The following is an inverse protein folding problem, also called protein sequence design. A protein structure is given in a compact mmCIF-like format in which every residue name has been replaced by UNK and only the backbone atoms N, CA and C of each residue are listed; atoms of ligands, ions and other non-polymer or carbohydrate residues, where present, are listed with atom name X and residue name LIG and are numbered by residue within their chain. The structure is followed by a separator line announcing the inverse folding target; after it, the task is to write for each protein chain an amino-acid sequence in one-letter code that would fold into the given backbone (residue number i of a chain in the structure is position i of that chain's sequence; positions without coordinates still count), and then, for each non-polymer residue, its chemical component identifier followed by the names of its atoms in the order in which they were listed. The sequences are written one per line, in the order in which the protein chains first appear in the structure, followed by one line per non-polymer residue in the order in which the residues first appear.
data_IF_516312985545
#
_entry.id   IF_516312985545
#
_cell.length_a   1.000
_cell.length_b   1.000
_cell.length_c   1.000
_cell.angle_alpha   90.00
_cell.angle_beta   90.00
_cell.angle_gamma   90.00
#
_symmetry.space_group_name_H-M   'P 1'
#
loop_
_entity.id
_entity.type
_entity.pdbx_description
1 polymer ?
#
# COMPACT_ATOMS: atom_id res chain seq x y z
N UNK A 1 -13.14 29.96 11.77
CA UNK A 1 -11.81 29.04 11.02
C UNK A 1 -12.10 27.69 10.56
N UNK A 2 -12.07 27.63 9.14
CA UNK A 2 -12.61 26.74 8.59
C UNK A 2 -11.05 26.06 8.51
N UNK A 3 -11.23 24.57 8.98
CA UNK A 3 -10.11 23.86 8.69
C UNK A 3 -10.30 22.83 7.54
N UNK A 4 -9.24 22.08 7.01
CA UNK A 4 -8.94 21.72 5.40
C UNK A 4 -7.96 20.42 6.21
N UNK A 5 -8.75 19.30 6.06
CA UNK A 5 -7.64 18.22 6.25
C UNK A 5 -7.16 17.34 5.29
N UNK A 6 -6.65 17.00 5.57
CA UNK A 6 -5.61 16.65 3.92
C UNK A 6 -4.88 15.25 4.46
N UNK A 7 -5.23 14.12 3.47
CA UNK A 7 -4.87 12.78 3.65
C UNK A 7 -3.99 12.47 2.84
N UNK A 8 -2.80 11.77 3.34
CA UNK A 8 -1.30 11.26 2.34
C UNK A 8 -1.40 10.26 2.21
N UNK A 9 -1.79 9.33 0.85
CA UNK A 9 -2.01 7.79 1.32
C UNK A 9 -0.57 7.43 0.48
N UNK A 10 0.89 7.69 0.98
CA UNK A 10 1.52 7.28 1.18
C UNK A 10 2.51 6.17 1.74
N UNK A 11 3.08 5.35 1.78
CA UNK A 11 3.48 4.08 1.84
C UNK A 11 3.34 3.59 3.70
N UNK A 12 2.82 4.95 4.38
CA UNK A 12 2.56 5.03 5.55
C UNK A 12 0.93 6.06 5.74
N UNK A 13 0.38 5.54 5.46
CA UNK A 13 -0.83 6.98 5.58
C UNK A 13 -0.58 7.72 6.78
N UNK A 14 -1.16 9.33 6.63
CA UNK A 14 -1.24 9.75 7.98
C UNK A 14 -1.91 10.75 7.40
N UNK A 15 -2.43 11.97 8.34
CA UNK A 15 -3.27 13.10 8.14
C UNK A 15 -2.82 14.10 8.71
N UNK A 16 -2.82 15.27 7.52
CA UNK A 16 -2.53 16.69 8.46
C UNK A 16 -3.59 17.62 8.30
N UNK A 17 -3.61 18.47 9.79
CA UNK A 17 -4.85 19.44 9.44
C UNK A 17 -4.10 21.12 9.50
N UNK A 18 -4.43 21.40 8.29
CA UNK A 18 -4.45 23.04 8.35
C UNK A 18 -6.01 24.46 8.94
N UNK A 19 -5.27 25.07 8.84
CA UNK A 19 -6.29 26.34 8.57
C UNK A 19 -6.39 27.11 7.13
N UNK A 20 -8.00 27.30 7.11
CA UNK A 20 -8.18 27.72 5.26
C UNK A 20 -7.67 29.47 5.71
N UNK A 21 -6.84 29.15 5.13
CA UNK A 21 -6.22 31.34 4.95
C UNK A 21 -7.17 31.77 3.45
N UNK A 22 -6.80 31.55 2.75
CA UNK A 22 -7.82 31.84 1.42
C UNK A 22 -8.24 30.86 0.45
N UNK A 23 -9.65 31.22 0.00
CA UNK A 23 -9.78 30.79 -1.53
C UNK A 23 -10.37 31.96 -2.53
N UNK A 24 -9.85 31.29 -3.08
CA UNK A 24 -9.95 32.00 -4.76
C UNK A 24 -11.58 31.67 -5.40
N UNK A 25 -11.87 32.90 -5.90
CA UNK A 25 -13.34 32.36 -6.74
C UNK A 25 -13.16 31.52 -7.77
N UNK A 26 -14.36 30.52 -7.90
CA UNK A 26 -14.59 29.54 -8.61
C UNK A 26 -14.44 29.97 -10.42
N UNK A 27 -13.66 29.43 -10.73
CA UNK A 27 -13.04 29.20 -12.31
C UNK A 27 -13.09 28.05 -12.90
N UNK A 28 -13.25 28.02 -14.43
CA UNK A 28 -13.54 26.97 -14.81
C UNK A 28 -11.85 26.16 -15.49
N UNK A 29 -12.65 24.69 -14.69
CA UNK A 29 -11.01 23.93 -14.68
C UNK A 29 -10.42 23.68 -16.21
N UNK A 30 -11.08 23.78 -17.50
CA UNK A 30 -10.57 24.11 -18.44
C UNK A 30 -10.85 25.57 -19.67
N UNK A 31 -10.20 26.11 -20.22
CA UNK A 31 -10.60 27.66 -20.69
C UNK A 31 -11.73 27.19 -22.05
N UNK A 32 -12.96 27.95 -22.08
CA UNK A 32 -13.73 27.75 -22.96
C UNK A 32 -13.23 27.79 -24.31
N UNK A 33 -12.80 27.28 -25.20
CA UNK A 33 -12.22 27.28 -26.54
C UNK A 33 -13.35 26.62 -27.47
N UNK A 34 -14.31 26.60 -26.95
CA UNK A 34 -15.42 25.68 -27.99
C UNK A 34 -17.07 26.15 -28.15
N UNK A 35 -17.49 26.59 -28.92
CA UNK A 35 -19.15 27.07 -28.67
C UNK A 35 -19.82 26.00 -28.65
N UNK A 36 -19.83 24.84 -28.05
CA UNK A 36 -20.45 23.74 -28.10
C UNK A 36 -21.16 23.73 -26.40
N UNK A 37 -22.09 23.80 -25.88
CA UNK A 37 -23.07 23.46 -25.02
C UNK A 37 -22.36 22.22 -24.34
N UNK A 38 -20.96 21.78 -23.64
CA UNK A 38 -20.37 21.14 -22.36
C UNK A 38 -21.87 21.36 -21.02
N UNK A 39 -22.22 20.19 -21.07
CA UNK A 39 -23.56 19.82 -19.81
C UNK A 39 -23.09 20.26 -18.70
N UNK A 40 -21.85 20.25 -18.60
CA UNK A 40 -21.16 20.44 -17.18
C UNK A 40 -19.87 21.25 -17.22
N UNK A 41 -20.14 22.54 -16.46
CA UNK A 41 -18.81 23.10 -16.22
C UNK A 41 -18.21 22.87 -14.97
N UNK A 42 -17.10 21.86 -15.18
CA UNK A 42 -16.60 21.45 -14.15
C UNK A 42 -16.14 22.85 -13.09
N UNK A 43 -16.41 23.78 -12.49
CA UNK A 43 -15.62 24.54 -11.67
C UNK A 43 -14.68 24.47 -10.34
N UNK A 44 -13.64 24.87 -10.46
CA UNK A 44 -12.40 24.64 -9.35
C UNK A 44 -12.17 26.17 -8.71
N UNK A 45 -11.60 25.63 -7.71
CA UNK A 45 -11.08 27.46 -6.61
C UNK A 45 -9.34 26.36 -6.30
N UNK A 46 -9.02 27.55 -5.97
CA UNK A 46 -7.39 27.22 -5.58
C UNK A 46 -8.02 27.84 -4.10
N UNK A 47 -7.19 26.75 -3.31
CA UNK A 47 -7.50 26.77 -1.77
C UNK A 47 -5.83 27.29 -0.95
N UNK A 48 -5.74 28.17 -0.20
CA UNK A 48 -4.39 28.68 0.62
C UNK A 48 -4.76 27.90 1.79
N UNK A 49 -3.92 27.09 2.31
CA UNK A 49 -4.09 26.79 3.89
C UNK A 49 -2.60 26.60 4.77
N UNK A 50 -2.70 27.28 5.95
CA UNK A 50 -1.37 27.20 6.47
C UNK A 50 -1.40 25.82 7.24
N UNK A 51 -0.35 25.36 6.96
CA UNK A 51 -0.15 24.00 7.50
C UNK A 51 1.07 23.47 8.44
N UNK A 52 1.20 23.72 9.42
CA UNK A 52 1.98 23.77 10.41
C UNK A 52 3.27 24.97 10.40
N UNK A 53 2.41 25.93 10.49
CA UNK A 53 2.49 27.15 10.24
C UNK A 53 3.60 27.76 8.85
N UNK A 54 3.55 26.81 7.73
CA UNK A 54 3.56 27.32 6.36
C UNK A 54 2.98 27.12 5.45
N UNK A 55 2.32 28.02 4.83
CA UNK A 55 1.12 27.99 3.69
C UNK A 55 1.42 27.07 2.54
N UNK A 56 0.60 26.37 2.32
CA UNK A 56 0.99 25.77 0.86
C UNK A 56 -0.66 26.12 0.11
N UNK A 57 -0.41 26.18 -1.27
CA UNK A 57 -1.45 25.78 -2.11
C UNK A 57 -2.27 24.68 -3.00
N UNK A 58 -3.24 24.16 -2.70
CA UNK A 58 -4.01 23.20 -3.21
C UNK A 58 -4.39 23.85 -4.44
N UNK A 59 -4.34 23.89 -5.90
CA UNK A 59 -4.62 24.10 -7.07
C UNK A 59 -5.73 23.54 -7.52
N UNK A 60 -6.68 24.04 -8.04
CA UNK A 60 -8.26 23.17 -9.10
C UNK A 60 -8.96 22.39 -8.55
N UNK A 61 -8.69 22.84 -6.78
CA UNK A 61 -10.32 21.72 -6.21
C UNK A 61 -11.29 21.85 -6.72
N UNK A 62 -12.21 20.82 -6.72
CA UNK A 62 -13.69 21.20 -7.08
C UNK A 62 -14.63 22.23 -6.68
N UNK A 63 -14.80 22.76 -6.64
CA UNK A 63 -15.72 24.39 -6.24
C UNK A 63 -17.03 23.31 -6.05
N UNK A 64 -17.53 22.38 -5.96
CA UNK A 64 -18.67 21.99 -5.51
C UNK A 64 -18.96 20.49 -5.16
N UNK A 65 -17.81 20.21 -3.97
CA UNK A 65 -17.62 19.06 -3.13
C UNK A 65 -16.92 19.06 -1.55
N UNK A 66 -17.26 17.87 -1.24
CA UNK A 66 -16.40 18.24 0.08
C UNK A 66 -15.44 17.26 0.37
N UNK A 67 -14.81 16.47 -0.70
CA UNK A 67 -13.82 15.94 -0.80
C UNK A 67 -12.89 16.00 -2.21
N UNK A 68 -11.74 16.01 -2.43
CA UNK A 68 -10.94 16.28 -3.54
C UNK A 68 -9.92 15.44 -3.52
N UNK A 69 -9.39 14.66 -4.98
CA UNK A 69 -8.32 14.15 -5.13
C UNK A 69 -7.60 15.12 -5.41
N UNK A 70 -5.94 15.01 -4.74
CA UNK A 70 -5.38 16.07 -5.29
C UNK A 70 -3.53 15.62 -5.40
N UNK A 71 -3.02 16.00 -6.09
CA UNK A 71 -1.71 15.42 -6.89
C UNK A 71 -1.43 14.76 -8.15
N UNK A 72 -0.42 14.19 -8.18
CA UNK A 72 -0.33 13.01 -9.58
C UNK A 72 -0.31 11.88 -8.81
N UNK A 73 -1.67 11.00 -9.63
CA UNK A 73 -1.78 10.04 -8.86
C UNK A 73 -2.82 9.99 -8.07
N UNK A 74 -3.20 10.89 -7.53
CA UNK A 74 -4.68 10.80 -6.07
C UNK A 74 -3.82 10.42 -5.14
N UNK A 75 -2.38 10.81 -5.20
CA UNK A 75 -2.21 10.10 -3.52
C UNK A 75 -2.26 11.17 -2.82
N UNK A 76 -2.88 12.26 -2.40
CA UNK A 76 -3.60 13.67 -1.50
C UNK A 76 -4.83 13.58 -1.57
N UNK A 77 -5.50 13.11 -0.53
CA UNK A 77 -7.61 13.69 -0.50
C UNK A 77 -7.38 14.48 0.30
N UNK A 78 -8.00 16.04 0.08
CA UNK A 78 -8.33 17.12 0.45
C UNK A 78 -9.36 17.23 0.63
N UNK A 79 -10.18 17.73 2.22
CA UNK A 79 -11.78 17.75 2.39
C UNK A 79 -11.71 18.61 3.18
N UNK A 80 -12.73 19.82 3.37
CA UNK A 80 -13.38 20.86 4.30
C UNK A 80 -14.31 19.76 5.37
N UNK A 81 -14.65 18.95 5.33
CA UNK A 81 -15.70 18.20 5.93
C UNK A 81 -14.84 16.98 6.82
N UNK A 82 -15.13 17.18 8.05
CA UNK A 82 -14.31 16.20 8.61
C UNK A 82 -15.13 14.67 8.65
N UNK A 83 -16.28 14.65 8.29
CA UNK A 83 -17.14 13.60 8.32
C UNK A 83 -16.82 13.21 7.00
N UNK A 84 -16.44 13.87 5.66
CA UNK A 84 -16.12 13.39 4.35
C UNK A 84 -14.96 12.46 4.60
N UNK A 85 -13.62 12.96 5.51
CA UNK A 85 -12.20 12.82 5.56
C UNK A 85 -13.12 11.37 6.76
N UNK A 86 -13.40 11.17 7.64
CA UNK A 86 -13.58 9.76 8.33
C UNK A 86 -14.46 8.63 7.52
N UNK A 87 -14.93 9.04 6.26
CA UNK A 87 -15.66 7.89 5.83
C UNK A 87 -14.27 7.29 4.60
N UNK A 88 -13.60 8.33 3.85
CA UNK A 88 -12.59 7.97 3.38
C UNK A 88 -11.11 7.22 3.94
N UNK A 89 -11.12 7.32 5.10
CA UNK A 89 -10.48 6.33 5.85
C UNK A 89 -11.13 5.57 6.29
N UNK A 90 -12.02 5.59 6.57
CA UNK A 90 -12.82 3.72 6.68
C UNK A 90 -13.21 3.05 5.63
N UNK A 91 -13.31 3.56 4.69
CA UNK A 91 -13.35 2.95 3.26
C UNK A 91 -11.79 2.32 2.79
N UNK A 92 -11.04 2.98 3.28
CA UNK A 92 -9.64 2.36 2.81
C UNK A 92 -9.12 1.50 4.06
N UNK A 93 -9.60 2.08 5.25
CA UNK A 93 -9.58 0.20 6.56
C UNK A 93 -10.04 -0.62 5.92
N UNK A 94 -11.67 -0.41 5.42
CA UNK A 94 -12.54 -1.30 5.30
C UNK A 94 -12.02 -2.41 4.13
N UNK A 95 -11.27 -1.80 3.53
CA UNK A 95 -10.91 -2.67 1.53
C UNK A 95 -9.32 -3.18 2.01
N UNK A 96 -8.61 -2.65 3.05
CA UNK A 96 -7.73 -2.98 3.38
C UNK A 96 -7.78 -4.28 4.40
N UNK A 97 -9.01 -4.17 5.42
CA UNK A 97 -9.52 -5.61 6.00
C UNK A 97 -10.05 -6.81 4.86
N UNK A 98 -10.08 -6.00 4.23
CA UNK A 98 -11.04 -7.38 3.23
C UNK A 98 -9.95 -8.00 2.59
N UNK A 99 -8.75 -7.57 1.83
CA UNK A 99 -7.56 -7.72 1.24
C UNK A 99 -6.94 -8.80 2.50
N UNK A 100 -6.52 -8.25 3.92
CA UNK A 100 -6.04 -9.36 4.78
C UNK A 100 -6.93 -10.63 5.01
N UNK A 101 -7.86 -10.29 5.12
CA UNK A 101 -9.36 -11.55 5.52
C UNK A 101 -9.61 -12.58 4.17
N UNK A 102 -8.86 -12.01 3.00
CA UNK A 102 -8.99 -12.54 1.99
C UNK A 102 -7.58 -14.00 1.57
N UNK A 103 -6.71 -13.76 2.45
CA UNK A 103 -5.34 -13.91 2.20
C UNK A 103 -5.73 -15.56 2.46
N UNK A 104 -6.25 -16.45 3.42
CA UNK A 104 -6.47 -17.87 3.41
C UNK A 104 -7.21 -18.57 2.18
N UNK A 105 -8.19 -17.34 1.50
CA UNK A 105 -8.58 -17.92 0.28
C UNK A 105 -7.18 -18.01 -0.65
N UNK A 106 -6.90 -16.82 -0.95
CA UNK A 106 -5.91 -16.50 -2.00
C UNK A 106 -4.56 -17.88 -1.97
N UNK A 107 -4.51 -18.19 -0.49
CA UNK A 107 -3.41 -19.24 -0.19
C UNK A 107 -4.06 -20.57 -1.04
N UNK A 108 -5.05 -20.65 -0.46
CA UNK A 108 -5.73 -22.18 -1.05
C UNK A 108 -5.77 -22.25 -2.54
N UNK A 109 -6.12 -20.70 -2.91
CA UNK A 109 -6.23 -21.28 -4.91
C UNK A 109 -4.81 -20.95 -5.15
N UNK A 110 -3.68 -20.16 -4.49
CA UNK A 110 -2.36 -20.95 -5.13
C UNK A 110 -1.92 -21.85 -5.05
N UNK A 111 -2.07 -23.11 -3.93
CA UNK A 111 -1.67 -23.99 -3.77
C UNK A 111 -2.75 -25.22 -4.52
N UNK A 112 -3.63 -25.05 -4.92
CA UNK A 112 -4.74 -25.63 -6.33
C UNK A 112 -4.09 -25.04 -7.56
N UNK A 113 -4.17 -24.06 -7.76
CA UNK A 113 -2.91 -23.78 -9.23
C UNK A 113 -1.88 -24.62 -9.05
N UNK A 114 -1.05 -25.16 -8.47
CA UNK A 114 0.37 -25.21 -8.07
C UNK A 114 0.03 -26.81 -8.30
N UNK A 115 -0.73 -27.66 -7.91
CA UNK A 115 -1.70 -28.98 -8.00
C UNK A 115 -1.81 -29.10 -9.42
N UNK A 116 -2.91 -28.25 -10.23
CA UNK A 116 -3.39 -28.00 -11.42
C UNK A 116 -2.30 -27.65 -12.40
N UNK A 117 -1.42 -27.20 -12.59
CA UNK A 117 -0.03 -27.17 -13.57
C UNK A 117 0.88 -28.55 -12.95
N UNK A 118 0.75 -28.58 -11.81
CA UNK A 118 1.60 -30.09 -11.59
C UNK A 118 1.01 -31.10 -12.77
N UNK A 119 -0.42 -31.01 -12.68
CA UNK A 119 -0.64 -32.61 -13.28
C UNK A 119 -0.91 -32.30 -14.49
N UNK A 120 -0.70 -30.81 -15.00
CA UNK A 120 -0.87 -30.51 -17.03
C UNK A 120 0.50 -30.59 -17.45
N UNK A 121 2.04 -30.75 -16.87
CA UNK A 121 3.25 -30.61 -16.41
C UNK A 121 3.79 -31.64 -16.03
N UNK A 122 3.63 -32.79 -16.78
CA UNK A 122 4.58 -33.75 -15.98
C UNK A 122 6.20 -33.55 -15.34
N UNK A 123 6.56 -32.91 -15.63
CA UNK A 123 8.22 -32.46 -15.82
C UNK A 123 8.11 -31.36 -15.07
N UNK A 124 7.59 -30.44 -14.73
CA UNK A 124 7.25 -29.94 -13.03
C UNK A 124 7.73 -30.66 -11.97
N UNK A 125 6.65 -32.01 -12.15
CA UNK A 125 6.96 -32.91 -11.15
C UNK A 125 7.96 -33.36 -11.03
N UNK A 126 8.73 -33.39 -12.11
CA UNK A 126 10.10 -34.37 -11.88
C UNK A 126 10.84 -33.16 -11.33
N UNK A 127 11.23 -32.02 -11.71
CA UNK A 127 11.75 -30.96 -11.35
C UNK A 127 11.46 -30.44 -9.42
N UNK A 128 10.08 -30.85 -9.12
CA UNK A 128 9.79 -30.69 -7.64
C UNK A 128 10.54 -31.52 -6.56
N UNK A 129 10.51 -32.59 -7.50
CA UNK A 129 11.02 -33.86 -6.78
C UNK A 129 12.31 -34.15 -6.78
N UNK A 130 13.10 -33.15 -7.59
CA UNK A 130 14.93 -32.87 -7.46
C UNK A 130 15.19 -32.22 -6.74
N UNK A 131 14.28 -30.77 -7.04
CA UNK A 131 14.27 -29.62 -5.86
C UNK A 131 14.33 -30.29 -4.33
N UNK A 132 13.24 -30.99 -4.34
CA UNK A 132 13.11 -31.56 -3.18
C UNK A 132 13.66 -32.13 -2.19
N UNK A 133 14.73 -33.27 -3.44
CA UNK A 133 15.85 -33.91 -2.59
C UNK A 133 17.10 -33.02 -2.28
N UNK A 134 17.41 -32.21 -3.35
CA UNK A 134 18.72 -31.47 -3.23
C UNK A 134 18.35 -30.71 -1.71
N UNK A 135 17.59 -30.48 -1.88
CA UNK A 135 17.15 -29.44 -0.51
C UNK A 135 17.31 -30.40 0.47
N UNK A 136 16.74 -31.35 0.47
CA UNK A 136 17.38 -32.41 1.62
C UNK A 136 18.25 -33.42 2.17
N UNK A 137 19.26 -33.14 0.51
CA UNK A 137 20.40 -33.75 0.67
C UNK A 137 21.39 -32.55 1.51
N UNK A 138 21.24 -31.30 0.98
CA UNK A 138 21.84 -30.02 1.60
C UNK A 138 21.28 -30.03 3.25
N UNK A 139 20.46 -30.46 3.88
CA UNK A 139 20.25 -30.10 5.30
C UNK A 139 20.71 -31.11 5.81
N UNK A 140 20.93 -32.49 5.54
CA UNK A 140 21.64 -33.58 6.11
C UNK A 140 23.10 -33.16 6.30
N UNK A 141 23.60 -32.81 5.16
CA UNK A 141 25.13 -32.23 4.81
C UNK A 141 25.12 -31.02 5.99
N UNK A 142 24.48 -29.95 6.41
CA UNK A 142 24.38 -29.23 7.16
C UNK A 142 24.31 -29.50 8.69
N UNK A 143 23.36 -31.03 9.15
CA UNK A 143 23.25 -31.43 10.10
C UNK A 143 24.22 -32.50 10.56
N UNK A 144 24.89 -32.94 9.44
CA UNK A 144 26.03 -33.84 9.92
C UNK A 144 27.59 -33.07 10.10
N UNK A 145 27.35 -31.81 9.66
CA UNK A 145 28.71 -30.48 9.92
C UNK A 145 28.34 -30.55 11.11
N UNK A 146 26.82 -29.84 11.64
CA UNK A 146 27.06 -29.38 13.00
C UNK A 146 27.38 -30.68 14.04
N UNK A 147 26.73 -31.44 13.65
CA UNK A 147 27.43 -33.23 14.47
C UNK A 147 28.62 -33.31 15.10
N UNK A 148 29.76 -32.98 13.60
CA UNK A 148 31.17 -32.88 13.25
C UNK A 148 31.92 -31.86 14.34
N UNK A 149 31.26 -31.28 14.26
CA UNK A 149 31.74 -29.86 15.01
C UNK A 149 31.42 -29.75 16.93
N UNK A 150 30.23 -30.59 17.18
CA UNK A 150 30.12 -30.75 18.36
C UNK A 150 30.68 -31.75 18.96
N UNK A 151 30.80 -32.95 18.49
CA UNK A 151 31.40 -34.08 19.17
C UNK A 151 32.97 -33.71 19.00
N UNK A 152 33.57 -32.43 17.64
CA UNK A 152 34.97 -32.02 18.07
C UNK A 152 35.09 -30.52 19.41
N UNK A 153 34.40 -30.24 19.78
CA UNK A 153 33.81 -29.03 20.95
C UNK A 153 33.55 -29.89 22.18
N UNK A 154 33.20 -31.25 22.31
CA UNK A 154 32.58 -32.11 23.30
C UNK A 154 34.32 -32.85 23.47
N UNK A 155 34.70 -32.82 23.01
CA UNK A 155 36.50 -33.64 22.42
C UNK A 155 37.50 -32.96 23.67
N UNK A 156 37.08 -31.25 23.20
CA UNK A 156 38.00 -30.49 23.70
C UNK A 156 37.95 -30.06 24.77
N UNK A 157 36.61 -30.15 25.14
CA UNK A 157 35.90 -29.69 26.37
C UNK A 157 36.94 -30.49 27.65
N UNK A 158 36.48 -32.17 27.23
CA UNK A 158 36.69 -33.49 28.04
C UNK A 158 38.29 -33.44 27.90
N UNK A 159 39.30 -32.33 27.16
CA UNK A 159 40.45 -32.52 27.39
C UNK A 159 40.88 -31.29 27.97
N UNK A 160 40.07 -30.05 28.44
CA UNK A 160 40.75 -29.21 29.34
C UNK A 160 39.96 -29.48 30.90
N UNK A 161 39.44 -30.41 31.25
CA UNK A 161 38.89 -31.38 32.67
C UNK A 161 39.77 -32.39 32.94
N UNK A 162 40.18 -32.66 32.29
CA UNK A 162 41.38 -34.21 32.31
C UNK A 162 42.65 -33.43 32.80
#
# INVERSE_FOLDING_TARGET
NNQLFILHKEAKHYVEIGSVVSVSAPKPKYPMTQPFPSPQIEMVVDVVASINGQNTTFQNLPAGGDIADFGQNGNIVVSCSRDAMNNEISMIKQKSSEIVNSRDYHLNVITACDEMLTMLNPELRRNKGRNRRFKLESQMADMSKNMSDLMALNRQLMEQLG
#
